data_IF_715447359459
#
_entry.id   IF_715447359459
#
_cell.length_a   1.000
_cell.length_b   1.000
_cell.length_c   1.000
_cell.angle_alpha   90.00
_cell.angle_beta   90.00
_cell.angle_gamma   90.00
#
_symmetry.space_group_name_H-M   'P 1'
#
loop_
_entity.id
_entity.type
_entity.pdbx_description
1 polymer ?
#
# COMPACT_ATOMS: atom_id res chain seq x y z
N UNK A 1 -26.83 -13.59 -10.77
CA UNK A 1 -26.12 -12.54 -10.07
C UNK A 1 -26.72 -11.15 -10.24
N UNK A 2 -25.43 -11.00 -11.55
CA UNK A 2 -25.12 -9.60 -11.54
C UNK A 2 -26.74 -8.89 -12.06
N UNK A 3 -27.38 -9.06 -12.73
CA UNK A 3 -28.58 -8.59 -13.68
C UNK A 3 -29.64 -8.58 -12.50
N UNK A 4 -29.85 -9.60 -11.68
CA UNK A 4 -30.68 -9.19 -10.65
C UNK A 4 -30.51 -8.12 -9.59
N UNK A 5 -29.14 -7.97 -9.39
CA UNK A 5 -28.73 -7.31 -8.17
C UNK A 5 -29.02 -5.92 -8.72
N UNK A 6 -28.14 -5.61 -10.06
CA UNK A 6 -28.53 -4.16 -10.48
C UNK A 6 -29.59 -3.48 -10.60
N UNK A 7 -30.63 -4.94 -11.06
CA UNK A 7 -31.77 -4.66 -11.22
C UNK A 7 -32.49 -3.84 -10.02
N UNK A 8 -32.31 -4.34 -9.11
CA UNK A 8 -32.99 -3.55 -7.83
C UNK A 8 -32.08 -2.43 -7.07
N UNK A 9 -30.49 -2.98 -7.54
CA UNK A 9 -29.67 -1.79 -6.47
C UNK A 9 -28.97 -1.45 -7.55
N UNK A 10 -29.04 -0.38 -8.16
CA UNK A 10 -28.20 -0.32 -9.22
C UNK A 10 -27.06 0.83 -9.05
N UNK A 11 -26.96 1.38 -7.78
CA UNK A 11 -25.67 1.93 -7.69
C UNK A 11 -24.78 1.24 -6.63
N UNK A 12 -24.84 -0.28 -6.03
CA UNK A 12 -24.03 -0.85 -5.91
C UNK A 12 -22.69 -1.05 -6.37
N UNK A 13 -21.40 -1.25 -6.38
CA UNK A 13 -20.88 -2.31 -6.83
C UNK A 13 -20.40 -2.94 -6.76
N UNK A 14 -20.33 -3.96 -7.67
CA UNK A 14 -20.08 -5.78 -7.45
C UNK A 14 -18.69 -6.29 -7.76
N UNK A 15 -18.24 -6.99 -6.85
CA UNK A 15 -17.19 -7.40 -6.85
C UNK A 15 -16.56 -8.80 -7.41
N UNK A 16 -16.40 -9.31 -8.38
CA UNK A 16 -16.02 -10.29 -9.27
C UNK A 16 -14.99 -11.05 -7.89
N UNK A 17 -15.16 -12.72 -7.54
CA UNK A 17 -14.56 -12.98 -6.52
C UNK A 17 -13.31 -14.16 -7.07
N UNK A 18 -13.03 -13.29 -8.48
CA UNK A 18 -12.15 -14.12 -9.54
C UNK A 18 -11.30 -12.65 -10.20
N UNK A 19 -9.75 -12.59 -9.71
CA UNK A 19 -8.49 -11.61 -9.99
C UNK A 19 -8.13 -12.03 -11.16
N UNK A 20 -7.56 -10.66 -11.29
CA UNK A 20 -6.61 -10.87 -12.70
C UNK A 20 -5.49 -11.80 -11.77
N UNK A 21 -5.22 -12.04 -10.99
CA UNK A 21 -4.13 -13.26 -10.39
C UNK A 21 -4.55 -14.61 -10.74
N UNK A 22 -5.51 -14.94 -11.09
CA UNK A 22 -6.29 -16.26 -11.65
C UNK A 22 -5.90 -16.47 -12.87
N UNK A 23 -6.13 -17.82 -13.62
CA UNK A 23 -6.78 -17.99 -14.70
C UNK A 23 -7.89 -17.12 -15.67
N UNK A 24 -7.36 -16.54 -16.76
CA UNK A 24 -8.62 -16.06 -17.71
C UNK A 24 -9.56 -16.77 -18.02
N UNK A 25 -9.46 -18.18 -18.28
CA UNK A 25 -10.76 -18.80 -18.11
C UNK A 25 -11.46 -19.22 -16.82
N UNK A 26 -11.19 -18.39 -15.84
CA UNK A 26 -11.79 -18.50 -14.64
C UNK A 26 -12.44 -17.11 -14.49
N UNK A 27 -12.24 -16.12 -15.21
CA UNK A 27 -12.56 -14.80 -14.88
C UNK A 27 -14.29 -14.53 -15.79
N UNK A 28 -14.60 -13.76 -15.14
CA UNK A 28 -16.34 -13.45 -15.96
C UNK A 28 -15.68 -12.68 -17.46
N UNK A 29 -16.33 -13.35 -18.12
CA UNK A 29 -16.49 -13.84 -19.68
C UNK A 29 -17.76 -12.57 -20.49
N UNK A 30 -18.39 -12.77 -19.52
CA UNK A 30 -19.94 -12.18 -20.20
C UNK A 30 -20.19 -11.06 -20.16
N UNK A 31 -19.18 -10.48 -18.95
CA UNK A 31 -18.89 -8.67 -19.03
C UNK A 31 -17.78 -7.74 -18.02
N UNK A 32 -17.21 -6.95 -18.22
CA UNK A 32 -16.80 -6.43 -17.53
C UNK A 32 -17.17 -5.95 -15.88
N UNK A 33 -16.49 -6.60 -14.89
CA UNK A 33 -16.75 -6.48 -13.58
C UNK A 33 -16.77 -5.33 -13.19
N UNK A 34 -17.31 -4.89 -12.29
CA UNK A 34 -17.00 -3.44 -11.40
C UNK A 34 -15.75 -3.28 -10.65
N UNK A 35 -15.50 -4.41 -9.82
CA UNK A 35 -14.57 -4.78 -9.42
C UNK A 35 -13.58 -6.28 -9.04
N UNK A 36 -12.95 -6.66 -9.14
CA UNK A 36 -12.01 -7.63 -8.82
C UNK A 36 -11.30 -7.31 -7.43
N UNK A 37 -11.85 -9.22 -6.93
CA UNK A 37 -10.63 -9.37 -6.17
C UNK A 37 -9.68 -10.27 -6.28
N UNK A 38 -9.07 -9.91 -5.12
CA UNK A 38 -7.40 -10.46 -5.52
C UNK A 38 -7.16 -11.09 -4.26
N UNK A 39 -6.13 -11.99 -4.84
CA UNK A 39 -6.09 -13.14 -3.23
C UNK A 39 -4.03 -13.50 -3.26
N UNK A 40 -3.23 -12.68 -2.34
CA UNK A 40 -2.02 -13.46 -2.23
C UNK A 40 -1.40 -13.27 -0.98
N UNK A 41 -1.38 -14.58 -0.75
CA UNK A 41 -0.42 -15.23 0.52
C UNK A 41 1.11 -15.64 -0.11
N UNK A 42 2.18 -15.02 0.68
CA UNK A 42 3.21 -14.77 -0.51
C UNK A 42 4.10 -14.76 0.61
N UNK A 43 5.74 -15.47 0.42
CA UNK A 43 6.48 -15.25 0.69
C UNK A 43 7.12 -14.14 0.60
N UNK A 44 7.63 -13.84 2.10
CA UNK A 44 8.54 -11.90 2.35
C UNK A 44 9.15 -11.83 0.90
N UNK A 45 10.33 -12.92 0.40
CA UNK A 45 10.95 -13.00 -0.62
C UNK A 45 10.21 -12.61 -2.09
N UNK A 46 9.16 -13.36 -2.38
CA UNK A 46 8.29 -12.72 -3.48
C UNK A 46 7.61 -11.57 -3.30
N UNK A 47 6.68 -10.83 -2.26
CA UNK A 47 6.54 -9.98 -2.02
C UNK A 47 7.55 -8.52 -2.46
N UNK A 48 8.60 -8.58 -2.04
CA UNK A 48 10.04 -8.08 -2.06
C UNK A 48 10.41 -7.72 -3.57
N UNK A 49 10.20 -9.26 -4.57
CA UNK A 49 10.18 -9.34 -5.85
C UNK A 49 9.07 -8.38 -6.74
N UNK A 50 7.70 -9.10 -6.15
CA UNK A 50 6.79 -8.27 -6.80
C UNK A 50 6.72 -6.47 -6.39
N UNK A 51 6.98 -6.05 -5.87
CA UNK A 51 6.63 -4.68 -5.11
C UNK A 51 7.42 -3.50 -6.49
N UNK A 52 8.39 -3.60 -6.87
CA UNK A 52 8.88 -2.58 -7.88
C UNK A 52 7.93 -2.68 -9.25
N UNK A 53 7.00 -3.60 -9.37
CA UNK A 53 6.23 -3.27 -10.94
C UNK A 53 5.28 -4.23 -10.77
N UNK A 54 4.39 -5.26 -10.12
CA UNK A 54 3.44 -5.77 -9.80
C UNK A 54 2.39 -5.26 -10.80
N UNK A 55 1.87 -4.24 -10.18
CA UNK A 55 0.45 -3.60 -10.90
C UNK A 55 0.99 -2.61 -11.66
N UNK A 56 2.32 -1.93 -11.88
CA UNK A 56 2.64 -1.11 -12.61
C UNK A 56 2.49 -1.79 -13.98
N UNK A 57 2.29 -3.28 -14.70
CA UNK A 57 2.04 -3.50 -15.61
C UNK A 57 0.60 -3.88 -16.13
N UNK A 58 -0.53 -3.86 -15.02
CA UNK A 58 -1.95 -3.67 -15.24
C UNK A 58 -2.11 -2.53 -16.41
N UNK A 59 -3.03 -2.62 -16.86
CA UNK A 59 -4.32 -2.26 -17.56
C UNK A 59 -4.82 -1.16 -16.90
N UNK A 60 -4.64 0.26 -17.15
CA UNK A 60 -5.31 0.93 -16.09
C UNK A 60 -6.87 1.50 -16.30
N UNK A 61 -7.33 0.76 -17.60
CA UNK A 61 -8.56 0.75 -18.04
C UNK A 61 -9.16 -0.37 -17.86
N UNK A 62 -8.71 -1.13 -16.86
CA UNK A 62 -9.16 -2.58 -16.40
C UNK A 62 -10.37 -2.17 -14.99
N UNK A 63 -11.29 -3.25 -14.45
CA UNK A 63 -11.86 -2.93 -12.99
C UNK A 63 -10.69 -2.50 -12.45
N UNK A 64 -11.40 -1.96 -11.23
CA UNK A 64 -10.98 -1.54 -10.14
C UNK A 64 -10.80 -3.06 -9.40
N UNK A 65 -9.65 -2.57 -8.31
CA UNK A 65 -8.86 -4.22 -7.64
C UNK A 65 -9.18 -3.36 -6.29
N UNK A 66 -10.15 -4.79 -5.66
CA UNK A 66 -10.20 -5.43 -4.22
C UNK A 66 -9.14 -6.33 -4.41
N UNK A 67 -7.55 -5.72 -3.17
CA UNK A 67 -7.07 -6.92 -2.56
C UNK A 67 -7.75 -7.40 -1.34
N UNK A 68 -8.56 -8.52 -1.22
CA UNK A 68 -9.53 -8.90 -0.48
C UNK A 68 -8.55 -9.70 0.25
N UNK A 69 -7.66 -10.27 0.17
CA UNK A 69 -7.13 -11.49 1.00
C UNK A 69 -5.49 -11.04 0.83
N UNK A 70 -4.50 -10.58 2.04
CA UNK A 70 -3.11 -10.86 1.41
C UNK A 70 -2.74 -10.94 3.08
N UNK A 71 -1.34 -11.17 2.95
CA UNK A 71 -0.46 -11.79 4.03
C UNK A 71 1.07 -11.83 3.55
N UNK A 72 1.85 -11.47 3.77
CA UNK A 72 3.59 -12.15 4.04
C UNK A 72 3.58 -13.21 5.16
N UNK A 73 4.23 -14.21 4.55
CA UNK A 73 4.64 -15.36 5.27
C UNK A 73 6.71 -15.42 5.40
N UNK A 74 6.76 -16.02 6.71
CA UNK A 74 8.53 -16.13 6.49
C UNK A 74 8.54 -17.21 5.37
N UNK A 75 9.29 -18.01 6.11
CA UNK A 75 9.46 -19.15 4.76
C UNK A 75 8.13 -20.68 4.23
N UNK A 76 7.85 -20.51 5.56
CA UNK A 76 6.67 -21.75 5.27
C UNK A 76 5.07 -21.38 4.67
N UNK A 77 4.95 -21.80 3.99
CA UNK A 77 3.53 -21.38 3.50
C UNK A 77 2.33 -21.71 4.53
N UNK A 78 1.47 -20.36 4.71
CA UNK A 78 0.45 -21.12 5.38
C UNK A 78 -0.43 -22.54 5.33
N UNK A 79 -0.32 -22.97 3.95
CA UNK A 79 -1.33 -24.48 3.89
C UNK A 79 -0.34 -25.56 4.12
N UNK A 80 1.06 -25.42 4.32
CA UNK A 80 1.80 -26.37 4.67
C UNK A 80 1.76 -26.76 5.92
N UNK A 81 1.44 -27.97 6.64
CA UNK A 81 1.24 -28.93 7.53
C UNK A 81 2.12 -28.17 8.98
N UNK A 82 3.47 -27.98 8.60
CA UNK A 82 4.49 -27.37 9.37
C UNK A 82 4.43 -25.90 9.75
N UNK A 83 3.60 -24.95 9.00
CA UNK A 83 3.15 -23.76 9.49
C UNK A 83 2.61 -23.45 10.75
N UNK A 84 1.83 -24.75 11.66
CA UNK A 84 0.86 -24.88 12.48
C UNK A 84 2.31 -24.92 13.66
N UNK A 85 3.41 -25.27 13.57
CA UNK A 85 4.45 -25.48 14.74
C UNK A 85 5.05 -24.02 14.84
N UNK A 86 4.71 -23.25 13.67
CA UNK A 86 5.37 -21.86 14.19
C UNK A 86 4.22 -21.04 15.13
N UNK A 87 4.84 -19.33 15.27
CA UNK A 87 4.14 -18.55 16.31
C UNK A 87 3.01 -17.94 15.16
N UNK A 88 1.66 -17.79 15.89
CA UNK A 88 0.05 -17.49 15.38
C UNK A 88 0.52 -15.87 14.51
N UNK A 89 1.19 -15.45 15.02
CA UNK A 89 1.35 -13.64 14.04
C UNK A 89 2.64 -14.00 13.69
N UNK A 90 3.42 -13.24 12.47
CA UNK A 90 3.75 -12.82 12.04
C UNK A 90 4.91 -12.30 12.41
N UNK A 91 6.53 -12.41 12.14
CA UNK A 91 7.45 -11.65 12.33
C UNK A 91 7.79 -10.65 11.82
N UNK A 92 9.01 -9.89 12.18
CA UNK A 92 9.47 -8.50 11.66
C UNK A 92 9.63 -9.05 10.43
N UNK A 93 10.07 -10.10 9.56
CA UNK A 93 10.70 -10.62 8.78
C UNK A 93 9.30 -10.42 7.85
N UNK A 94 8.23 -11.13 8.14
CA UNK A 94 6.81 -11.37 7.19
C UNK A 94 6.02 -9.40 7.07
N UNK A 95 6.69 -8.81 8.07
CA UNK A 95 6.45 -7.14 8.25
C UNK A 95 6.89 -6.05 6.84
N UNK A 96 8.29 -6.66 7.04
CA UNK A 96 8.99 -6.11 5.74
C UNK A 96 8.30 -6.64 4.52
N UNK A 97 7.72 -7.86 4.07
CA UNK A 97 7.20 -8.51 3.03
C UNK A 97 5.94 -7.29 3.13
N UNK A 98 5.37 -7.60 4.04
CA UNK A 98 3.85 -6.72 4.17
C UNK A 98 3.97 -4.78 3.54
N UNK A 99 5.25 -4.50 4.47
CA UNK A 99 5.01 -3.09 4.31
C UNK A 99 5.87 -2.74 2.60
N UNK A 100 6.43 -3.48 1.81
CA UNK A 100 7.03 -3.67 0.57
C UNK A 100 5.32 -4.09 -0.31
N UNK A 101 5.05 -4.99 -0.31
CA UNK A 101 3.62 -5.09 -1.42
C UNK A 101 2.29 -3.45 -0.76
N UNK A 102 2.56 -3.21 0.37
CA UNK A 102 1.61 -1.96 1.03
C UNK A 102 2.18 -0.68 0.31
N UNK A 103 3.49 -0.67 -0.25
CA UNK A 103 3.99 0.45 -0.77
C UNK A 103 3.81 0.21 -2.27
N UNK A 104 3.62 -1.16 -3.10
CA UNK A 104 3.61 -0.97 -4.67
C UNK A 104 1.73 -0.96 -4.43
N UNK A 105 0.97 -1.19 -3.65
CA UNK A 105 -0.21 -0.84 -3.82
C UNK A 105 -0.69 0.41 -3.61
N UNK A 106 -0.24 0.77 -2.75
CA UNK A 106 -0.19 2.71 -2.60
C UNK A 106 0.56 3.55 -3.65
N UNK A 107 1.28 2.89 -4.48
CA UNK A 107 1.80 3.40 -5.46
C UNK A 107 0.79 3.13 -7.23
N UNK A 108 0.11 2.20 -6.48
CA UNK A 108 -0.76 1.99 -7.45
C UNK A 108 -2.55 2.08 -7.66
N UNK A 109 -2.52 3.34 -6.79
CA UNK A 109 -3.77 3.17 -6.05
C UNK A 109 -4.77 3.71 -6.79
N UNK A 110 -4.28 4.33 -8.18
CA UNK A 110 -5.31 4.64 -9.06
C UNK A 110 -6.25 3.21 -9.51
N UNK A 111 -5.45 1.92 -9.23
CA UNK A 111 -5.91 0.72 -9.83
C UNK A 111 -6.51 0.10 -8.49
N UNK A 112 -6.02 0.11 -7.67
CA UNK A 112 -5.72 -0.66 -5.96
C UNK A 112 -6.68 0.23 -5.60
N UNK A 113 -8.05 0.01 -5.38
CA UNK A 113 -8.96 0.95 -4.95
C UNK A 113 -8.88 0.72 -3.03
N UNK A 114 -9.42 -1.02 -2.68
CA UNK A 114 -9.45 -1.82 -1.48
C UNK A 114 -8.38 -2.45 -1.12
N UNK A 115 -7.75 -2.87 -0.05
CA UNK A 115 -7.24 -3.87 0.58
C UNK A 115 -7.92 -4.38 1.89
N UNK A 116 -7.24 -5.79 2.26
CA UNK A 116 -7.71 -6.19 3.40
C UNK A 116 -6.64 -7.45 3.32
N UNK A 117 -6.12 -6.87 4.50
CA UNK A 117 -4.91 -8.29 5.86
C UNK A 117 -5.55 -9.29 6.15
N UNK A 118 -5.16 -10.30 5.71
CA UNK A 118 -6.18 -11.96 5.70
C UNK A 118 -5.10 -12.71 6.42
N UNK A 119 -5.38 -13.58 7.49
CA UNK A 119 -6.39 -13.43 8.50
C UNK A 119 -6.13 -12.32 9.59
N UNK A 120 -7.37 -11.44 10.22
CA UNK A 120 -7.18 -10.70 11.27
C UNK A 120 -6.90 -10.75 12.67
N UNK A 121 -7.79 -11.97 13.01
CA UNK A 121 -7.48 -12.18 14.73
C UNK A 121 -7.23 -13.73 14.42
N UNK A 122 -6.43 -13.96 15.56
CA UNK A 122 -5.85 -15.53 16.28
C UNK A 122 -5.57 -15.83 17.34
N UNK A 123 -7.21 -16.74 18.08
CA UNK A 123 -7.12 -17.45 19.39
C UNK A 123 -5.47 -18.06 19.86
N UNK A 124 -4.92 -17.34 20.42
CA UNK A 124 -4.01 -18.13 21.19
C UNK A 124 -3.46 -18.99 22.21
N UNK A 125 -5.11 -19.86 21.90
CA UNK A 125 -5.26 -20.81 23.35
C UNK A 125 -4.77 -21.95 22.43
N UNK A 126 -4.27 -23.18 23.51
CA UNK A 126 -3.98 -24.26 22.61
C UNK A 126 -5.33 -25.00 21.58
N UNK A 127 -5.21 -25.59 20.48
CA UNK A 127 -6.31 -26.00 19.49
C UNK A 127 -7.24 -24.72 19.14
N UNK A 128 -7.01 -23.44 19.60
CA UNK A 128 -7.84 -22.32 19.07
C UNK A 128 -7.13 -21.89 17.14
N UNK A 129 -6.36 -22.54 16.83
CA UNK A 129 -5.96 -21.41 15.54
C UNK A 129 -5.82 -22.72 14.84
N UNK A 130 -6.38 -21.92 13.48
CA UNK A 130 -6.48 -23.26 12.01
C UNK A 130 -5.27 -22.57 10.97
N UNK A 131 -5.15 -21.35 11.26
CA UNK A 131 -4.40 -20.94 10.30
C UNK A 131 -3.32 -19.75 11.18
N UNK A 132 -2.28 -19.44 9.83
CA UNK A 132 -1.86 -18.21 10.31
C UNK A 132 -0.27 -17.98 9.44
N UNK A 133 0.10 -16.91 9.03
CA UNK A 133 0.02 -15.97 10.03
C UNK A 133 -1.59 -14.86 10.52
N UNK A 134 -1.56 -14.50 11.14
CA UNK A 134 -2.62 -13.72 11.63
C UNK A 134 -2.16 -12.53 12.32
N UNK A 135 -2.93 -11.58 11.82
CA UNK A 135 -2.43 -10.10 12.47
C UNK A 135 -2.43 -9.76 13.83
N UNK A 136 -3.43 -9.68 14.51
CA UNK A 136 -3.39 -9.73 15.61
C UNK A 136 -4.01 -11.24 16.85
N UNK A 137 -3.27 -10.90 17.75
CA UNK A 137 -3.04 -12.70 18.64
C UNK A 137 -3.93 -12.17 19.91
N UNK A 138 -5.00 -12.90 20.10
CA UNK A 138 -5.39 -13.11 21.38
C UNK A 138 -6.07 -14.02 22.45
N UNK A 139 -6.22 -13.79 23.78
CA UNK A 139 -6.64 -14.87 24.65
C UNK A 139 -8.01 -14.34 24.90
N UNK A 140 -8.47 -14.87 26.09
CA UNK A 140 -9.77 -14.39 26.91
C UNK A 140 -9.78 -12.69 27.64
N UNK A 141 -8.56 -12.11 27.67
CA UNK A 141 -8.50 -11.14 28.60
C UNK A 141 -7.34 -10.39 28.12
N UNK A 142 -6.72 -10.49 27.11
CA UNK A 142 -5.54 -9.91 26.24
C UNK A 142 -5.38 -9.61 24.87
N UNK A 143 -5.23 -9.17 24.37
CA UNK A 143 -4.99 -8.90 22.74
C UNK A 143 -3.37 -8.20 22.49
N UNK A 144 -2.56 -8.68 21.39
CA UNK A 144 -1.26 -8.01 20.79
C UNK A 144 -1.39 -7.93 19.36
N UNK A 145 -0.56 -6.95 18.90
CA UNK A 145 0.00 -6.51 17.41
C UNK A 145 0.92 -7.23 16.83
N UNK A 146 0.96 -7.92 16.38
CA UNK A 146 2.35 -8.31 15.61
C UNK A 146 3.15 -7.24 14.91
N UNK A 147 4.15 -7.25 14.52
CA UNK A 147 4.85 -6.32 13.54
C UNK A 147 4.14 -5.95 12.57
N UNK A 148 3.50 -7.02 11.52
CA UNK A 148 2.67 -6.57 10.37
C UNK A 148 1.58 -5.28 10.66
N UNK A 149 0.84 -5.87 12.00
CA UNK A 149 -0.04 -4.73 12.31
C UNK A 149 0.43 -3.57 12.49
N UNK A 150 1.97 -3.38 13.17
CA UNK A 150 2.51 -1.96 13.51
C UNK A 150 2.92 -1.41 12.00
N UNK A 151 3.43 -2.12 10.86
CA UNK A 151 3.47 -1.44 9.82
C UNK A 151 2.45 -1.18 9.03
N UNK A 152 1.31 -1.83 9.23
CA UNK A 152 -0.33 -1.61 8.64
C UNK A 152 -0.61 -0.12 9.26
N UNK A 153 -0.42 -0.07 10.60
CA UNK A 153 -1.11 1.24 11.29
C UNK A 153 0.24 2.11 11.18
N UNK A 154 1.65 2.05 10.61
CA UNK A 154 1.95 3.35 9.90
C UNK A 154 2.20 3.29 8.84
N UNK A 155 1.18 2.69 8.10
CA UNK A 155 0.99 2.73 6.43
C UNK A 155 -0.34 4.05 6.38
N UNK A 156 -1.18 3.10 7.22
CA UNK A 156 -2.62 4.00 7.42
C UNK A 156 -3.02 4.83 8.13
N UNK A 157 -2.07 5.33 8.99
CA UNK A 157 -1.64 6.85 9.94
C UNK A 157 -1.21 8.02 9.19
N UNK A 158 -0.42 7.36 8.23
CA UNK A 158 0.47 8.54 7.57
C UNK A 158 0.38 8.55 6.25
N UNK A 159 -0.96 8.96 5.32
CA UNK A 159 -1.68 8.84 4.14
C UNK A 159 -1.76 10.41 3.81
N UNK A 160 -1.57 11.02 2.68
CA UNK A 160 -1.58 11.99 1.79
C UNK A 160 -2.80 11.81 1.14
N UNK A 161 -3.65 12.77 0.23
CA UNK A 161 -4.33 12.65 -0.88
C UNK A 161 -4.35 12.53 -2.36
N UNK A 162 -2.81 12.55 -2.45
CA UNK A 162 -1.96 12.98 -3.83
C UNK A 162 -0.64 11.64 -3.40
N UNK A 163 -0.63 10.66 -4.67
CA UNK A 163 0.55 9.91 -5.30
C UNK A 163 1.71 10.61 -5.55
N UNK A 164 2.79 11.06 -4.91
CA UNK A 164 3.99 11.46 -5.27
C UNK A 164 5.17 10.11 -5.87
N UNK A 165 5.18 9.99 -7.25
CA UNK A 165 5.93 9.24 -7.81
C UNK A 165 7.27 9.52 -7.77
N UNK A 166 8.22 9.01 -6.60
CA UNK A 166 9.68 8.44 -6.39
C UNK A 166 10.38 8.46 -7.76
N UNK A 167 11.52 8.92 -8.54
CA UNK A 167 12.62 8.91 -9.03
C UNK A 167 14.01 8.31 -8.00
N UNK A 168 13.61 6.75 -8.07
CA UNK A 168 14.87 6.02 -7.29
C UNK A 168 15.89 6.06 -8.50
N UNK A 169 17.41 6.29 -7.60
CA UNK A 169 19.23 6.21 -8.03
C UNK A 169 19.60 5.45 -7.20
N UNK A 170 20.10 3.78 -7.72
CA UNK A 170 20.94 3.02 -7.22
C UNK A 170 20.06 2.00 -6.62
N UNK A 171 20.22 1.50 -5.21
CA UNK A 171 19.73 0.74 -4.77
C UNK A 171 17.98 0.83 -4.50
N UNK A 172 17.11 -0.52 -5.35
CA UNK A 172 15.58 -0.26 -5.21
C UNK A 172 14.78 -0.56 -4.46
N UNK A 173 14.66 0.14 -3.19
CA UNK A 173 14.38 -0.06 -1.85
C UNK A 173 12.89 0.10 -2.28
N UNK A 174 11.85 -0.76 -1.73
CA UNK A 174 10.19 -0.15 -1.38
C UNK A 174 10.33 1.06 -1.06
N UNK A 175 9.43 2.00 -1.91
CA UNK A 175 9.39 3.17 -1.01
C UNK A 175 7.59 3.57 -1.77
N UNK A 176 6.79 4.68 -1.31
CA UNK A 176 5.90 5.22 -1.08
C UNK A 176 6.03 6.51 -0.62
N UNK A 177 5.35 7.18 -1.19
CA UNK A 177 5.55 8.77 -1.35
C UNK A 177 3.79 9.03 -1.10
N UNK A 178 2.76 9.86 0.13
CA UNK A 178 2.14 10.45 -0.55
C UNK A 178 1.72 11.89 -0.15
N UNK A 179 1.37 12.82 -0.26
CA UNK A 179 1.19 14.23 -0.02
C UNK A 179 -0.09 14.60 0.22
N UNK A 180 -0.61 15.24 1.35
CA UNK A 180 -1.53 15.88 1.67
C UNK A 180 -1.68 17.67 1.12
N UNK A 181 -2.69 17.81 -0.08
CA UNK A 181 -2.09 19.12 -0.84
C UNK A 181 -2.75 19.52 0.42
N UNK A 182 -4.37 19.78 1.19
CA UNK A 182 -4.47 20.47 1.99
C UNK A 182 -3.38 21.20 3.24
N UNK A 183 -2.79 20.62 3.77
CA UNK A 183 -1.75 20.98 4.12
C UNK A 183 -0.60 20.62 4.26
N UNK A 184 -0.22 20.35 2.96
CA UNK A 184 1.56 20.00 2.60
C UNK A 184 2.95 19.03 3.09
N UNK A 185 1.65 18.43 4.11
CA UNK A 185 2.56 17.64 4.82
C UNK A 185 2.78 16.01 3.61
N UNK A 186 4.15 15.89 3.64
CA UNK A 186 4.65 15.02 2.43
C UNK A 186 4.52 13.53 3.81
N UNK A 187 4.48 12.32 3.07
CA UNK A 187 4.69 10.94 3.98
C UNK A 187 5.56 10.23 3.08
N UNK A 188 6.41 10.06 3.65
CA UNK A 188 7.43 8.75 2.71
C UNK A 188 8.05 7.87 3.61
N UNK A 189 7.76 6.83 3.11
CA UNK A 189 7.53 5.45 3.69
C UNK A 189 8.41 4.46 3.08
N UNK A 190 9.62 4.28 3.33
CA UNK A 190 10.37 3.47 3.11
C UNK A 190 10.95 2.06 4.05
N UNK A 191 11.00 1.20 3.13
CA UNK A 191 11.45 -0.19 3.66
C UNK A 191 12.96 -0.36 3.74
N UNK A 192 13.69 -0.99 4.27
CA UNK A 192 14.85 -1.97 4.45
C UNK A 192 14.79 -2.75 4.64
N UNK A 193 14.78 -3.78 3.64
CA UNK A 193 14.88 -5.28 3.83
C UNK A 193 16.28 -5.70 4.00
N UNK A 194 17.62 -4.92 3.81
CA UNK A 194 18.22 -5.67 4.33
C UNK A 194 19.08 -5.71 5.56
N UNK A 195 20.12 -6.16 6.22
CA UNK A 195 20.91 -6.82 7.10
C UNK A 195 21.92 -5.20 7.62
N UNK A 196 22.33 -4.56 6.39
CA UNK A 196 22.84 -3.23 6.62
C UNK A 196 21.85 -1.94 6.99
N UNK A 197 22.52 -0.76 7.57
CA UNK A 197 21.80 0.17 7.70
C UNK A 197 22.01 0.69 5.96
N UNK A 198 20.82 1.37 5.41
CA UNK A 198 21.10 2.00 4.08
C UNK A 198 20.91 3.60 4.29
N UNK A 199 22.03 4.15 3.96
CA UNK A 199 21.96 5.15 3.68
C UNK A 199 21.16 6.19 2.42
N UNK A 200 20.22 6.63 2.31
CA UNK A 200 19.29 7.14 1.78
C UNK A 200 19.60 8.83 1.39
N UNK A 201 19.57 8.86 0.08
CA UNK A 201 19.97 10.52 0.11
C UNK A 201 18.30 11.09 -1.05
N UNK A 202 17.31 11.73 0.01
CA UNK A 202 16.90 12.06 -0.70
C UNK A 202 16.44 13.67 -0.78
N UNK A 203 16.05 13.62 -1.86
CA UNK A 203 15.97 14.97 -2.89
C UNK A 203 14.17 15.40 -2.96
N UNK A 204 13.95 16.34 -2.19
CA UNK A 204 12.35 16.83 -2.42
C UNK A 204 12.79 17.73 -3.28
N UNK A 205 12.26 17.54 -5.01
CA UNK A 205 12.64 18.45 -6.16
C UNK A 205 11.11 18.58 -6.05
N UNK A 206 10.85 20.42 -6.63
CA UNK A 206 9.85 20.99 -6.74
C UNK A 206 8.90 21.72 -5.57
N UNK A 207 9.86 21.62 -4.32
CA UNK A 207 9.28 22.24 -3.36
C UNK A 207 10.47 23.88 -2.99
N UNK A 208 8.83 24.70 -2.52
CA UNK A 208 9.78 26.02 -1.80
C UNK A 208 10.74 25.93 -1.06
N UNK A 209 9.83 24.84 0.21
CA UNK A 209 10.71 25.21 1.67
C UNK A 209 9.64 23.63 1.84
N UNK A 210 10.67 23.17 2.83
CA UNK A 210 10.44 21.75 3.58
C UNK A 210 10.79 23.10 5.14
N UNK A 211 10.20 22.24 6.43
CA UNK A 211 11.02 22.50 7.41
C UNK A 211 12.11 21.97 8.06
N UNK A 212 12.49 22.51 8.39
CA UNK A 212 14.25 21.79 9.27
C UNK A 212 13.64 21.11 10.22
N UNK A 213 12.67 20.55 10.77
CA UNK A 213 12.46 19.57 11.25
C UNK A 213 11.37 18.51 11.01
N UNK A 214 11.12 17.63 11.08
CA UNK A 214 10.00 16.25 11.20
C UNK A 214 10.11 15.37 12.10
N UNK A 215 9.56 14.38 11.99
CA UNK A 215 9.30 13.17 12.67
C UNK A 215 9.85 11.86 11.60
N UNK A 216 10.64 10.90 12.00
CA UNK A 216 10.70 9.41 11.83
C UNK A 216 10.04 8.73 12.29
N UNK A 217 8.89 7.96 12.41
CA UNK A 217 8.75 6.91 13.09
C UNK A 217 9.13 5.33 12.73
N UNK A 218 9.81 4.17 13.39
CA UNK A 218 10.73 3.74 12.27
C UNK A 218 10.04 2.22 13.58
N UNK A 219 9.69 1.25 13.11
CA UNK A 219 9.61 -0.22 13.18
C UNK A 219 10.74 -0.88 12.71
N UNK A 220 11.67 -1.37 13.50
CA UNK A 220 13.04 -2.29 13.50
C UNK A 220 13.06 -3.51 14.37
N UNK A 221 13.93 -4.53 13.62
CA UNK A 221 14.05 -5.81 14.76
C UNK A 221 14.87 -6.30 13.89
N UNK A 222 15.20 -7.66 14.75
CA UNK A 222 15.69 -8.92 13.63
C UNK A 222 14.69 -9.70 12.83
N UNK A 223 15.21 -9.86 11.81
CA UNK A 223 14.28 -11.01 11.13
C UNK A 223 12.97 -11.79 11.59
N UNK A 224 13.50 -12.56 12.34
CA UNK A 224 12.80 -13.39 13.40
C UNK A 224 11.99 -13.13 14.41
N UNK A 225 12.24 -11.65 15.28
CA UNK A 225 11.34 -11.39 16.07
C UNK A 225 10.21 -10.79 16.16
N UNK A 226 9.19 -11.58 16.98
CA UNK A 226 8.34 -11.03 17.03
C UNK A 226 7.14 -10.72 18.26
N UNK A 227 6.34 -10.33 18.24
CA UNK A 227 5.40 -10.08 19.39
C UNK A 227 4.81 -11.34 20.03
N UNK A 228 4.24 -11.34 20.87
CA UNK A 228 3.08 -12.48 21.86
C UNK A 228 2.70 -12.11 23.14
N UNK A 229 1.97 -12.93 22.87
CA UNK A 229 0.46 -12.59 24.40
C UNK A 229 1.27 -12.32 25.64
N UNK A 230 2.28 -12.98 25.50
CA UNK A 230 3.49 -12.79 26.83
C UNK A 230 4.52 -11.48 26.77
N UNK A 231 4.64 -11.32 25.75
CA UNK A 231 5.83 -9.95 25.49
C UNK A 231 4.94 -9.29 24.09
N UNK A 232 4.02 -8.64 24.19
CA UNK A 232 3.31 -7.70 22.84
C UNK A 232 3.59 -6.76 22.65
N UNK A 233 5.09 -6.13 23.05
CA UNK A 233 5.82 -5.06 22.72
C UNK A 233 7.01 -5.57 22.06
N UNK A 234 7.73 -6.14 22.13
CA UNK A 234 9.64 -6.56 21.96
C UNK A 234 9.39 -6.03 20.30
N UNK A 235 8.23 -5.88 19.47
CA UNK A 235 8.38 -4.87 18.20
C UNK A 235 7.62 -4.08 18.02
N UNK A 236 7.78 -2.80 18.38
CA UNK A 236 6.79 -1.54 18.45
C UNK A 236 7.50 -0.68 17.92
N UNK A 237 6.89 0.53 16.53
CA UNK A 237 7.38 1.36 16.16
C UNK A 237 7.88 2.85 17.36
N UNK A 238 8.98 3.58 17.18
CA UNK A 238 9.40 4.26 17.92
C UNK A 238 9.63 5.59 17.35
N UNK A 239 8.97 6.85 17.59
CA UNK A 239 9.06 7.73 16.89
C UNK A 239 9.94 8.89 17.32
N UNK A 240 10.82 9.63 16.13
CA UNK A 240 11.99 10.46 16.67
C UNK A 240 11.47 11.72 16.03
N UNK A 241 12.01 12.77 16.91
CA UNK A 241 12.15 13.91 15.78
C UNK A 241 13.53 14.01 15.20
N UNK A 242 13.28 14.56 13.70
CA UNK A 242 14.67 15.02 12.70
C UNK A 242 15.29 15.88 12.79
N UNK A 243 15.93 16.70 12.78
CA UNK A 243 16.36 17.69 12.57
C UNK A 243 17.44 17.97 11.53
N UNK A 244 17.64 19.00 10.57
CA UNK A 244 18.58 19.65 9.64
C UNK A 244 18.14 18.84 8.35
N UNK A 245 16.40 18.31 8.37
CA UNK A 245 16.34 18.42 7.14
C UNK A 245 15.71 19.71 6.24
N UNK A 246 16.17 19.60 5.00
CA UNK A 246 16.55 20.60 3.78
C UNK A 246 16.12 19.61 2.59
N UNK A 247 15.56 20.94 1.13
CA UNK A 247 15.73 19.67 0.62
C UNK A 247 16.58 18.50 -0.55
N UNK A 248 17.61 18.55 -0.28
CA UNK A 248 18.78 17.54 -0.16
C UNK A 248 18.84 17.23 1.26
N UNK A 249 18.99 15.77 1.45
CA UNK A 249 19.32 15.43 3.24
C UNK A 249 19.53 13.96 3.09
N UNK A 250 20.34 13.47 3.89
CA UNK A 250 20.29 12.10 4.02
C UNK A 250 19.52 11.47 5.56
N UNK A 251 19.18 10.54 4.81
CA UNK A 251 18.43 9.58 5.96
C UNK A 251 18.74 7.92 5.83
N UNK A 252 19.33 7.86 7.17
CA UNK A 252 19.80 6.19 7.48
C UNK A 252 18.73 5.22 7.78
N UNK A 253 18.55 4.70 7.10
CA UNK A 253 17.81 3.71 6.85
C UNK A 253 18.31 2.54 8.06
N UNK A 254 17.80 1.85 9.33
CA UNK A 254 18.08 0.74 10.16
C UNK A 254 17.81 -0.48 9.58
N UNK A 255 18.79 -1.37 9.64
CA UNK A 255 18.57 -2.75 9.14
C UNK A 255 16.90 -3.57 9.63
N UNK A 256 16.16 -4.41 8.35
CA UNK A 256 15.43 -4.86 8.45
C UNK A 256 14.18 -3.79 9.08
N UNK A 257 14.04 -2.41 8.58
CA UNK A 257 13.10 -1.31 9.00
C UNK A 257 12.05 -0.98 7.88
N UNK A 258 10.86 -0.58 8.74
CA UNK A 258 10.04 -0.08 8.41
C UNK A 258 9.98 1.84 8.59
N UNK A 259 10.52 2.62 7.93
CA UNK A 259 10.54 3.81 8.20
C UNK A 259 9.45 4.63 7.76
N UNK A 260 8.70 5.69 8.88
CA UNK A 260 8.11 6.80 8.07
C UNK A 260 8.37 7.98 8.35
N UNK A 261 8.76 8.71 7.62
CA UNK A 261 9.44 10.02 7.17
C UNK A 261 7.73 11.22 7.52
N UNK A 262 7.41 12.18 8.00
CA UNK A 262 6.63 12.91 8.09
C UNK A 262 7.42 14.18 8.00
N UNK A 263 7.09 15.23 6.77
CA UNK A 263 7.87 16.33 6.66
C UNK A 263 6.78 17.99 6.08
N UNK A 264 7.13 18.67 6.44
CA UNK A 264 6.08 19.79 6.24
C UNK A 264 6.76 20.41 5.31
N UNK A 265 6.61 20.49 3.92
CA UNK A 265 6.87 21.38 2.85
C UNK A 265 5.61 21.93 2.34
N UNK A 266 6.16 23.26 1.57
CA UNK A 266 5.45 24.12 1.31
C UNK A 266 5.82 23.83 -0.22
N UNK A 267 4.88 23.73 -1.43
CA UNK A 267 5.08 23.32 -3.10
C UNK A 267 4.76 24.71 -3.26
N UNK A 268 6.01 24.84 -4.62
CA UNK A 268 5.91 25.74 -5.59
C UNK A 268 4.83 26.06 -5.99
N UNK A 269 4.08 27.44 -6.10
CA UNK A 269 3.15 28.24 -6.87
C UNK A 269 2.79 27.27 -8.46
N UNK A 270 1.95 26.36 -8.51
CA UNK A 270 1.67 25.89 -9.70
C UNK A 270 1.11 27.32 -10.71
N UNK A 271 2.50 27.18 -11.77
CA UNK A 271 2.21 27.82 -12.90
C UNK A 271 1.23 27.30 -13.98
N UNK A 272 0.08 27.39 -14.06
CA UNK A 272 -0.72 26.73 -14.72
C UNK A 272 0.06 26.77 -16.26
N UNK A 273 0.05 25.18 -16.86
CA UNK A 273 0.64 25.59 -18.01
C UNK A 273 -0.42 26.03 -19.03
N UNK A 274 0.04 27.08 -19.80
CA UNK A 274 -1.40 27.40 -20.48
C UNK A 274 -1.90 26.19 -21.34
N UNK A 275 -3.40 26.18 -21.96
CA UNK A 275 -3.64 25.22 -22.31
C UNK A 275 -3.11 25.04 -23.78
N UNK A 276 -2.54 24.03 -24.06
CA UNK A 276 -1.88 23.55 -25.74
C UNK A 276 -2.99 23.90 -26.34
N UNK A 277 -2.73 25.11 -27.19
CA UNK A 277 -3.76 24.74 -28.55
C UNK A 277 -3.41 24.32 -29.33
N UNK A 278 -4.11 23.26 -29.74
CA UNK A 278 -3.91 22.23 -30.82
C UNK A 278 -4.42 22.48 -31.97
N UNK A 279 -4.30 23.04 -32.84
CA UNK A 279 -4.64 23.66 -34.16
C UNK A 279 -4.34 22.24 -34.93
N UNK A 280 -5.54 21.58 -35.50
CA UNK A 280 -5.56 20.34 -36.54
C UNK A 280 -4.83 21.09 -38.04
N UNK A 281 -3.41 20.32 -38.44
CA UNK A 281 -3.25 20.10 -39.90
C UNK A 281 -3.98 18.86 -40.95
N UNK A 282 -5.19 19.29 -41.66
CA UNK A 282 -5.64 17.89 -42.36
C UNK A 282 -4.27 17.15 -42.81
N UNK A 283 -4.19 16.13 -42.46
CA UNK A 283 -3.43 15.19 -43.42
C UNK A 283 -3.73 14.86 -45.06
N UNK A 284 -3.05 15.10 -45.86
CA UNK A 284 -3.17 14.62 -47.33
C UNK A 284 -3.31 13.03 -47.43
N UNK A 285 -4.27 12.35 -48.20
CA UNK A 285 -4.45 11.15 -48.22
C UNK A 285 -3.89 10.07 -49.59
N UNK A 286 -3.12 9.51 -48.88
CA UNK A 286 -2.99 8.25 -49.89
C UNK A 286 -2.19 7.10 -49.80
N UNK A 287 -2.95 6.04 -50.26
CA UNK A 287 -2.54 4.77 -50.38
C UNK A 287 -2.40 3.26 -49.25
N UNK A 288 -3.28 2.52 -49.50
CA UNK A 288 -3.28 0.96 -49.88
C UNK A 288 -2.71 -0.03 -48.75
N UNK A 289 -3.65 -1.09 -48.38
CA UNK A 289 -3.51 -1.90 -47.49
C UNK A 289 -2.49 -2.89 -47.26
N UNK A 290 -1.74 -3.67 -46.26
CA UNK A 290 -0.96 -5.05 -46.57
C UNK A 290 -1.95 -5.50 -45.12
N UNK A 291 -2.24 -6.77 -45.74
CA UNK A 291 -2.44 -7.39 -44.22
C UNK A 291 -1.28 -7.86 -43.18
N UNK A 292 -1.45 -7.91 -41.51
CA UNK A 292 -0.42 -8.51 -40.77
C UNK A 292 -1.09 -10.04 -40.82
N UNK A 293 0.33 -10.80 -40.89
CA UNK A 293 0.52 -12.15 -40.23
C UNK A 293 0.97 -12.20 -38.75
N UNK A 294 0.96 -13.00 -38.00
CA UNK A 294 0.41 -13.55 -36.87
C UNK A 294 2.18 -13.44 -35.89
N UNK A 295 1.82 -12.89 -34.59
CA UNK A 295 2.95 -13.11 -33.76
C UNK A 295 3.65 -11.54 -33.62
N UNK A 296 3.10 -11.08 -32.73
CA UNK A 296 3.51 -9.84 -31.68
C UNK A 296 3.18 -10.61 -30.41
N UNK A 297 4.63 -10.29 -29.46
CA UNK A 297 4.73 -10.10 -28.24
C UNK A 297 4.67 -8.54 -28.17
N UNK A 298 3.77 -8.72 -26.83
CA UNK A 298 3.54 -7.25 -26.68
C UNK A 298 4.23 -5.87 -26.19
N UNK A 299 3.88 -5.13 -27.12
CA UNK A 299 5.06 -3.94 -26.81
C UNK A 299 4.76 -3.47 -25.65
N UNK A 300 6.31 -2.85 -25.01
CA UNK A 300 6.57 -2.38 -23.85
C UNK A 300 6.09 -0.74 -24.09
N UNK A 301 4.73 -0.30 -23.86
CA UNK A 301 4.64 0.80 -24.21
C UNK A 301 5.31 2.08 -22.67
N UNK A 302 5.94 3.00 -22.98
CA UNK A 302 6.45 3.71 -22.40
C UNK A 302 5.79 4.46 -21.55
N UNK A 303 6.14 4.61 -20.26
CA UNK A 303 5.89 4.89 -19.12
C UNK A 303 6.16 6.68 -18.86
N UNK A 304 5.06 7.84 -19.48
CA UNK A 304 5.17 9.13 -19.13
C UNK A 304 5.85 9.36 -17.92
N UNK A 305 6.91 10.15 -18.17
CA UNK A 305 8.27 10.35 -16.77
C UNK A 305 7.52 11.44 -16.46
N UNK A 306 6.79 12.24 -16.59
CA UNK A 306 6.52 13.89 -16.08
C UNK A 306 4.87 13.56 -16.10
N UNK A 307 4.43 13.06 -14.52
CA UNK A 307 2.62 13.34 -14.75
C UNK A 307 2.72 13.18 -13.33
N UNK A 308 2.31 14.23 -12.77
CA UNK A 308 1.43 14.37 -11.52
C UNK A 308 0.27 13.99 -11.71
N UNK A 309 -0.39 12.42 -11.20
CA UNK A 309 -1.27 11.88 -11.79
C UNK A 309 -1.96 12.21 -10.16
N UNK A 310 -2.80 13.39 -10.54
CA UNK A 310 -3.87 13.21 -9.37
C UNK A 310 -4.47 12.14 -9.09
N UNK A 311 -4.21 11.75 -7.39
CA UNK A 311 -5.48 10.59 -7.23
C UNK A 311 -6.78 10.40 -7.52
N UNK A 312 -6.91 9.77 -8.05
CA UNK A 312 -8.68 9.83 -8.31
C UNK A 312 -9.77 9.77 -7.57
N UNK A 313 -9.64 10.46 -6.61
CA UNK A 313 -10.55 10.65 -5.31
C UNK A 313 -10.08 9.06 -4.58
N UNK A 314 -9.10 8.41 -5.17
CA UNK A 314 -9.19 7.06 -5.26
C UNK A 314 -8.63 5.84 -3.58
N UNK A 315 -8.49 7.32 -2.59
CA UNK A 315 -8.13 6.48 -0.93
C UNK A 315 -9.09 7.67 -0.54
N UNK A 316 -10.40 8.58 -0.88
CA UNK A 316 -10.98 8.87 -0.10
C UNK A 316 -12.09 7.72 0.55
N UNK A 317 -11.63 7.44 1.81
CA UNK A 317 -12.23 5.97 2.12
C UNK A 317 -12.43 4.84 2.04
N UNK A 318 -11.24 4.15 1.37
CA UNK A 318 -11.39 2.91 1.11
C UNK A 318 -10.41 1.55 1.60
N UNK A 319 -9.77 1.83 2.38
CA UNK A 319 -8.87 1.41 2.99
C UNK A 319 -9.14 0.21 4.00
N UNK A 320 -10.37 -0.75 4.02
CA UNK A 320 -10.97 -1.74 4.55
C UNK A 320 -10.59 -2.52 5.90
N UNK A 321 -9.27 -2.43 6.59
CA UNK A 321 -8.87 -2.50 7.86
C UNK A 321 -8.18 -1.60 8.60
N UNK A 322 -7.52 -0.51 8.06
CA UNK A 322 -6.71 0.53 8.54
C UNK A 322 -7.93 1.75 8.34
N UNK A 323 -8.77 1.47 7.77
CA UNK A 323 -9.83 2.80 6.99
C UNK A 323 -10.98 3.13 8.12
N UNK A 324 -11.15 3.17 9.44
CA UNK A 324 -11.46 3.41 10.64
C UNK A 324 -11.37 5.22 10.83
N UNK A 325 -9.42 5.19 10.85
CA UNK A 325 -8.61 5.97 11.09
C UNK A 325 -8.51 7.29 9.81
N UNK A 326 -8.48 6.85 8.79
CA UNK A 326 -8.27 7.92 7.30
C UNK A 326 -9.89 8.05 7.26
N UNK A 327 -10.97 7.04 7.22
CA UNK A 327 -12.10 7.54 6.28
C UNK A 327 -12.95 8.33 7.14
N UNK A 328 -13.05 8.96 8.37
CA UNK A 328 -14.17 9.92 8.60
C UNK A 328 -13.18 11.42 8.31
N UNK A 329 -12.15 11.94 8.06
CA UNK A 329 -11.27 13.11 7.74
C UNK A 329 -11.98 13.21 6.37
N UNK A 330 -11.23 12.11 5.62
CA UNK A 330 -11.29 11.71 4.09
C UNK A 330 -12.69 11.87 3.64
N UNK A 331 -13.88 11.09 4.41
CA UNK A 331 -14.96 11.15 4.14
C UNK A 331 -15.83 12.66 4.46
N UNK A 332 -15.12 13.67 4.46
CA UNK A 332 -16.13 14.56 5.18
C UNK A 332 -16.89 14.55 6.29
N UNK A 333 -16.46 13.07 7.09
CA UNK A 333 -17.04 13.28 8.37
C UNK A 333 -16.27 14.58 9.43
N UNK A 334 -17.21 15.13 10.77
CA UNK A 334 -16.55 15.75 11.89
C UNK A 334 -15.41 15.61 11.94
N UNK A 335 -14.66 16.41 12.52
CA UNK A 335 -13.01 16.11 13.29
C UNK A 335 -13.53 14.99 14.44
N UNK A 336 -14.48 15.55 15.27
CA UNK A 336 -15.29 14.49 16.12
C UNK A 336 -15.67 13.08 15.71
N UNK A 337 -15.94 12.78 14.88
CA UNK A 337 -16.15 11.68 14.22
C UNK A 337 -15.04 10.77 13.57
N UNK A 338 -13.90 11.42 13.45
CA UNK A 338 -12.42 11.10 13.30
C UNK A 338 -11.60 10.25 14.63
N UNK A 339 -12.05 11.43 15.51
CA UNK A 339 -11.80 11.10 17.16
C UNK A 339 -12.24 10.17 17.64
N UNK A 340 -13.32 9.91 17.49
CA UNK A 340 -14.23 8.67 18.09
C UNK A 340 -13.51 7.09 17.36
N UNK A 341 -13.46 7.39 15.79
CA UNK A 341 -12.82 6.57 14.89
C UNK A 341 -11.23 5.92 15.54
N UNK A 342 -10.64 6.95 16.01
CA UNK A 342 -9.32 6.71 16.44
C UNK A 342 -8.97 6.30 17.79
N UNK A 343 -10.12 6.91 18.93
CA UNK A 343 -10.12 6.23 19.89
C UNK A 343 -10.44 4.52 19.97
N UNK A 344 -11.75 4.54 19.11
CA UNK A 344 -12.08 2.65 18.96
C UNK A 344 -10.95 1.77 18.46
N UNK A 345 -10.14 2.23 17.81
CA UNK A 345 -9.06 1.47 16.80
C UNK A 345 -7.92 1.58 17.75
N UNK A 346 -7.53 2.71 18.77
CA UNK A 346 -6.43 2.54 19.92
C UNK A 346 -6.98 1.71 20.93
N UNK A 347 -8.34 1.94 21.11
CA UNK A 347 -8.45 0.85 22.35
C UNK A 347 -8.37 -0.41 22.07
N UNK A 348 -8.39 -0.87 20.96
CA UNK A 348 -8.21 -2.41 20.39
C UNK A 348 -6.84 -2.90 20.69
N UNK A 349 -5.70 -1.86 20.98
CA UNK A 349 -4.57 -2.12 21.11
C UNK A 349 -3.61 -1.46 21.72
N UNK A 350 -4.42 -0.17 23.20
CA UNK A 350 -4.25 0.40 24.11
C UNK A 350 -4.77 -0.27 25.30
N UNK A 351 -4.35 -1.25 25.97
CA UNK A 351 -3.64 -1.99 27.48
C UNK A 351 -3.26 -3.38 27.29
#
# INVERSE_FOLDING_TARGET
>A
FHDAIKAKYPHLKLISSVGFEQPKEKRVQSRQPDVVDEHYYRSTAEFLRMEPNHYERYLRKAPEIFVGEWAAHEEIAPWDAKSRALPPTPSMKAAIGDAAFMASMERNSDLVTMQCYAPLFVNVNPGGRQWRPNLIGYDALRAYGSPSYYAIQMFSRNMGDTIMRPVLSGAQLPVSVTKSEKTGVLFIKLVNPQSEPQPLRIQLKGVRSVAASGTATILAAAPIAENSINAPTTVVPVTHKITGVRPDFLQVLPPYSVTVLQLQAASLPTVAAPPLAVNAVQAPNNMTPNPPTTDAAPQVLAVPTNGVMPLKNAFKGKFLIGTALSSSVLQGNSEEKAALSLKHFDAFTAE
#
